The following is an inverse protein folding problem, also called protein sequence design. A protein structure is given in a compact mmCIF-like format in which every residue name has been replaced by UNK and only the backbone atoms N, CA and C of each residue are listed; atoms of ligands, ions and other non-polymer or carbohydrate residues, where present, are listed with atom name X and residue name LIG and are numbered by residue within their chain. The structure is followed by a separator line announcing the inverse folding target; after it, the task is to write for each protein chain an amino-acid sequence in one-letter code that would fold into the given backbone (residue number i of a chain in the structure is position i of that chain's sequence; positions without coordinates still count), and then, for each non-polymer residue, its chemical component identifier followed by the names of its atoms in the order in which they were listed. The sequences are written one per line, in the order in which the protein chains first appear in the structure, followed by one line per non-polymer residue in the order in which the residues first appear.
data_IF_836220786032
#
_entry.id   IF_836220786032
#
_cell.length_a   1.000
_cell.length_b   1.000
_cell.length_c   1.000
_cell.angle_alpha   90.00
_cell.angle_beta   90.00
_cell.angle_gamma   90.00
#
_symmetry.space_group_name_H-M   'P 1'
#
loop_
_entity.id
_entity.type
_entity.pdbx_description
1 polymer ?
#
# COMPACT_ATOMS: atom_id res chain seq x y z
N UNK A 1 0.66 -10.21 -5.59
CA UNK A 1 1.09 -9.99 -4.19
C UNK A 1 -0.03 -10.19 -3.40
N UNK A 2 -1.38 -10.05 -3.64
CA UNK A 2 -2.64 -10.37 -3.25
C UNK A 2 -2.46 -11.58 -2.93
N UNK A 3 -2.44 -12.98 -3.54
CA UNK A 3 -2.72 -14.23 -3.69
C UNK A 3 -1.55 -14.55 -2.76
N UNK A 4 -0.28 -14.30 -2.66
CA UNK A 4 0.65 -14.50 -1.81
C UNK A 4 0.56 -14.04 -0.42
N UNK A 5 -0.38 -13.31 -0.30
CA UNK A 5 0.13 -12.49 1.16
C UNK A 5 -1.23 -13.57 1.87
N UNK A 6 -2.22 -13.74 0.85
CA UNK A 6 -3.39 -14.22 1.41
C UNK A 6 -3.08 -16.02 1.75
N UNK A 7 -2.09 -16.72 1.34
CA UNK A 7 -1.57 -18.07 1.16
C UNK A 7 -0.90 -17.51 2.69
N UNK A 8 -0.03 -17.00 2.71
CA UNK A 8 0.99 -16.67 4.16
C UNK A 8 0.21 -16.66 5.07
N UNK A 9 -0.93 -15.76 5.34
CA UNK A 9 -1.62 -15.49 6.34
C UNK A 9 -3.36 -16.07 6.20
N UNK A 10 -3.61 -17.08 6.13
CA UNK A 10 -4.59 -17.83 6.14
C UNK A 10 -5.69 -17.03 7.25
N UNK A 11 -5.57 -16.54 8.44
CA UNK A 11 -6.27 -16.00 9.29
C UNK A 11 -6.46 -14.52 9.08
N UNK A 12 -5.90 -13.90 8.07
CA UNK A 12 -6.03 -12.53 7.55
C UNK A 12 -6.93 -12.21 6.55
N UNK A 13 -7.98 -11.01 6.46
CA UNK A 13 -8.47 -10.80 5.54
C UNK A 13 -7.37 -10.06 4.46
N UNK A 14 -7.76 -10.22 2.89
CA UNK A 14 -6.81 -9.86 2.10
C UNK A 14 -7.81 -8.63 1.24
N UNK A 15 -7.55 -7.13 0.87
CA UNK A 15 -8.11 -6.81 0.04
C UNK A 15 -7.01 -6.64 -1.24
N UNK A 16 -8.08 -6.67 -1.99
CA UNK A 16 -6.80 -6.37 -3.60
C UNK A 16 -7.99 -5.40 -4.00
N UNK A 17 -6.40 -4.42 -4.47
CA UNK A 17 -7.43 -3.43 -5.22
C UNK A 17 -6.66 -2.89 -6.75
N UNK A 18 -7.74 -2.74 -7.34
CA UNK A 18 -7.02 -2.44 -8.52
C UNK A 18 -8.42 -1.39 -9.14
N UNK A 19 -7.92 -0.45 -9.65
CA UNK A 19 -8.94 0.13 -10.84
C UNK A 19 -9.04 -0.29 -11.81
N UNK A 20 -8.49 -1.18 -13.04
CA UNK A 20 -8.75 -2.18 -13.94
C UNK A 20 -9.66 -3.34 -13.35
N UNK A 21 -10.92 -3.26 -14.60
CA UNK A 21 -11.86 -4.51 -14.05
C UNK A 21 -11.58 -5.65 -14.34
N UNK A 22 -10.88 -5.56 -15.87
CA UNK A 22 -10.32 -7.28 -16.05
C UNK A 22 -9.00 -7.68 -15.31
N UNK A 23 -8.55 -6.70 -14.71
CA UNK A 23 -6.98 -7.20 -13.34
C UNK A 23 -8.15 -7.63 -11.99
N UNK A 24 -9.18 -7.04 -11.86
CA UNK A 24 -9.53 -7.30 -10.59
C UNK A 24 -10.37 -8.48 -11.11
N UNK A 25 -11.29 -8.54 -12.43
CA UNK A 25 -11.54 -10.11 -12.82
C UNK A 25 -10.68 -11.56 -12.11
N UNK A 26 -9.36 -11.04 -12.81
CA UNK A 26 -8.43 -12.38 -13.45
C UNK A 26 -7.53 -12.78 -11.61
N UNK A 27 -7.82 -11.64 -10.29
CA UNK A 27 -7.75 -11.69 -9.31
C UNK A 27 -8.76 -12.41 -8.66
N UNK A 28 -9.88 -12.08 -8.68
CA UNK A 28 -11.25 -12.86 -8.07
C UNK A 28 -10.62 -14.26 -8.80
N UNK A 29 -10.24 -14.80 -10.35
CA UNK A 29 -10.56 -15.90 -10.67
C UNK A 29 -9.86 -16.46 -10.04
N UNK A 30 -8.46 -16.15 -9.87
CA UNK A 30 -7.04 -16.90 -9.16
C UNK A 30 -7.23 -16.95 -7.86
N UNK A 31 -7.92 -16.52 -7.21
CA UNK A 31 -7.85 -16.60 -5.37
C UNK A 31 -8.73 -17.98 -5.09
N UNK A 32 -10.16 -17.73 -5.99
CA UNK A 32 -10.91 -18.91 -6.37
C UNK A 32 -10.42 -20.56 -6.52
N UNK A 33 -9.32 -20.13 -8.02
CA UNK A 33 -8.65 -21.54 -8.46
C UNK A 33 -7.68 -22.12 -7.01
N UNK A 34 -7.01 -21.07 -6.31
CA UNK A 34 -6.12 -21.00 -5.70
C UNK A 34 -6.86 -21.43 -3.90
N UNK A 35 -8.14 -21.70 -3.72
CA UNK A 35 -8.65 -21.57 -2.64
C UNK A 35 -8.72 -20.66 -1.39
N UNK A 36 -8.47 -19.78 -2.04
CA UNK A 36 -8.49 -18.56 -1.13
C UNK A 36 -9.43 -17.69 -0.69
N UNK A 37 -10.40 -18.12 0.29
CA UNK A 37 -11.23 -17.11 0.66
C UNK A 37 -11.20 -16.09 1.29
N UNK A 38 -10.30 -15.82 1.71
CA UNK A 38 -10.20 -14.57 2.46
C UNK A 38 -9.25 -13.43 1.84
N UNK A 39 -9.38 -13.41 0.37
CA UNK A 39 -9.27 -12.57 -0.63
C UNK A 39 -10.51 -12.12 -0.82
N UNK A 40 -10.63 -10.29 -1.08
CA UNK A 40 -11.72 -9.69 -1.23
C UNK A 40 -10.72 -8.78 -2.29
N UNK A 41 -11.65 -9.03 -3.81
CA UNK A 41 -11.01 -7.76 -4.85
C UNK A 41 -12.22 -6.79 -4.94
N UNK A 42 -11.82 -5.40 -5.13
CA UNK A 42 -12.44 -4.64 -5.23
C UNK A 42 -12.03 -2.93 -5.62
N UNK A 43 -12.85 -2.11 -6.78
CA UNK A 43 -12.33 -1.25 -6.83
C UNK A 43 -12.01 -0.81 -5.96
N UNK A 44 -10.92 0.65 -6.33
CA UNK A 44 -10.54 1.63 -4.78
C UNK A 44 -11.88 2.17 -4.32
N UNK A 45 -12.78 3.07 -4.88
CA UNK A 45 -14.11 3.63 -4.51
C UNK A 45 -14.90 2.68 -3.70
N UNK A 46 -14.79 1.41 -4.19
CA UNK A 46 -15.56 0.69 -3.18
C UNK A 46 -15.18 -0.17 -1.53
N UNK A 47 -14.09 0.39 -1.39
CA UNK A 47 -13.14 0.45 0.10
C UNK A 47 -13.95 0.90 0.87
N UNK A 48 -14.54 0.76 1.85
CA UNK A 48 -15.19 1.40 3.39
C UNK A 48 -14.01 2.13 3.74
N UNK A 49 -14.13 3.88 3.62
CA UNK A 49 -13.52 4.88 4.07
C UNK A 49 -13.22 4.61 5.81
N UNK A 50 -13.54 4.26 6.75
CA UNK A 50 -13.37 3.94 7.80
C UNK A 50 -12.81 2.60 8.20
N UNK A 51 -12.27 1.93 7.05
CA UNK A 51 -11.52 0.74 7.28
C UNK A 51 -10.16 0.67 7.14
N UNK A 52 -9.56 0.45 8.34
CA UNK A 52 -8.11 0.76 8.09
C UNK A 52 -6.58 -0.44 8.11
N UNK A 53 -6.02 -0.48 7.95
CA UNK A 53 -4.88 -1.57 7.70
C UNK A 53 -3.65 -1.86 8.04
N UNK A 54 -3.48 -2.87 8.91
CA UNK A 54 -2.27 -3.43 9.53
C UNK A 54 -1.18 -3.37 8.38
N UNK A 55 -1.61 -3.81 7.05
CA UNK A 55 -0.34 -4.14 6.45
C UNK A 55 -1.01 -3.33 4.64
N UNK A 56 -0.26 -2.66 4.15
CA UNK A 56 -0.62 -2.05 2.52
C UNK A 56 0.95 -3.03 1.97
N UNK A 57 0.31 -3.34 0.78
CA UNK A 57 1.77 -3.52 -0.29
C UNK A 57 0.99 -3.48 -1.36
N UNK A 58 2.23 -2.54 -1.88
CA UNK A 58 1.53 -1.73 -3.11
C UNK A 58 2.72 -1.58 -4.55
N UNK A 59 2.83 -1.61 -5.43
CA UNK A 59 4.00 -0.92 -6.70
C UNK A 59 2.92 0.09 -7.04
N UNK A 60 3.57 1.46 -6.59
CA UNK A 60 2.54 2.46 -6.62
C UNK A 60 2.99 2.85 -8.44
N UNK A 61 2.05 3.72 -9.13
CA UNK A 61 2.21 4.32 -10.48
C UNK A 61 2.61 5.50 -10.58
N UNK A 62 4.21 5.03 -10.36
CA UNK A 62 4.96 5.85 -10.74
C UNK A 62 4.91 7.13 -12.16
N UNK A 63 4.17 7.03 -13.01
CA UNK A 63 4.03 7.52 -13.80
C UNK A 63 3.33 8.90 -14.20
N UNK A 64 2.27 8.44 -12.94
CA UNK A 64 1.04 9.43 -13.31
C UNK A 64 1.28 10.98 -12.94
N UNK A 65 2.91 11.12 -12.46
CA UNK A 65 3.21 12.30 -12.11
C UNK A 65 3.30 12.11 -10.69
N UNK A 66 4.64 13.28 -10.12
CA UNK A 66 4.70 13.33 -8.41
C UNK A 66 3.50 14.04 -7.68
N UNK A 67 2.88 15.13 -8.18
CA UNK A 67 1.92 15.82 -7.14
C UNK A 67 0.90 14.38 -7.00
N UNK A 68 0.46 13.98 -7.94
CA UNK A 68 -0.76 12.55 -8.13
C UNK A 68 -0.35 11.77 -7.03
N UNK A 69 1.23 11.07 -7.88
CA UNK A 69 1.56 10.05 -6.84
C UNK A 69 1.47 10.55 -5.62
N UNK A 70 1.93 11.60 -4.71
CA UNK A 70 1.86 12.37 -3.67
C UNK A 70 0.56 12.03 -2.77
N UNK A 71 -0.18 12.29 -3.58
CA UNK A 71 -1.60 12.55 -2.63
C UNK A 71 -2.16 11.21 -2.83
N UNK A 72 -1.99 10.42 -3.78
CA UNK A 72 -2.43 8.92 -3.64
C UNK A 72 -1.76 7.98 -2.39
N UNK A 73 -0.60 8.24 -2.43
CA UNK A 73 0.24 7.57 -1.36
C UNK A 73 -0.33 8.22 -0.14
N UNK A 74 -0.88 9.96 0.53
CA UNK A 74 -1.28 10.38 1.09
C UNK A 74 -2.29 9.56 2.19
N UNK A 75 -3.38 8.96 0.63
CA UNK A 75 -4.52 9.25 1.16
C UNK A 75 -4.69 7.80 1.57
N UNK A 76 -3.69 6.58 1.32
CA UNK A 76 -3.42 5.08 1.86
C UNK A 76 -2.96 5.35 2.59
N UNK A 77 -1.29 6.00 2.87
CA UNK A 77 -0.96 5.89 4.23
C UNK A 77 -1.59 5.80 5.38
N UNK A 78 -2.52 7.00 5.26
CA UNK A 78 -3.26 7.59 6.28
C UNK A 78 -4.61 6.62 6.36
N UNK A 79 -4.78 5.60 6.05
CA UNK A 79 -5.15 4.66 6.27
C UNK A 79 -4.95 3.32 7.31
N UNK A 80 -3.42 3.26 7.65
CA UNK A 80 -2.67 2.49 8.40
C UNK A 80 -3.01 2.40 9.96
N UNK A 81 -3.16 1.04 10.32
CA UNK A 81 -3.57 1.37 11.79
C UNK A 81 -2.15 1.81 12.60
N UNK A 82 -2.28 2.02 13.79
CA UNK A 82 -1.37 2.73 14.67
C UNK A 82 0.01 1.98 14.27
N UNK A 83 -0.12 0.41 14.23
CA UNK A 83 1.01 -0.39 14.31
C UNK A 83 1.41 -0.63 13.41
N UNK A 84 0.85 -0.58 12.23
CA UNK A 84 0.63 -0.58 10.81
C UNK A 84 1.77 -0.34 9.81
N UNK A 85 2.33 -0.73 8.92
CA UNK A 85 3.27 -0.90 7.63
C UNK A 85 2.96 -0.94 6.53
N UNK A 86 3.39 -0.06 5.61
CA UNK A 86 3.41 -0.08 4.05
C UNK A 86 4.80 -0.84 3.68
N UNK A 87 4.49 -1.81 2.63
CA UNK A 87 5.63 -1.72 1.78
C UNK A 87 5.56 -1.48 0.43
N UNK A 88 6.23 -0.61 0.03
CA UNK A 88 6.23 0.00 -1.45
C UNK A 88 7.30 -0.82 -2.39
N UNK A 89 6.94 -0.70 -3.39
CA UNK A 89 7.76 -1.71 -4.45
C UNK A 89 8.48 -0.38 -5.75
N UNK A 90 9.39 -0.35 -5.81
CA UNK A 90 9.73 1.09 -6.32
C UNK A 90 10.74 1.21 -7.39
N UNK A 91 10.58 1.02 -8.74
CA UNK A 91 11.97 0.81 -9.26
C UNK A 91 13.07 2.31 -9.38
N UNK A 92 14.09 1.61 -8.76
CA UNK A 92 15.06 2.77 -8.25
C UNK A 92 16.01 3.87 -9.24
N UNK A 93 15.45 3.37 -10.66
CA UNK A 93 15.78 4.59 -11.82
C UNK A 93 14.75 5.52 -11.62
N UNK A 94 13.40 5.38 -11.22
CA UNK A 94 12.88 6.04 -11.03
C UNK A 94 11.92 6.65 -10.67
N UNK A 95 13.01 7.24 -9.39
CA UNK A 95 12.70 8.00 -8.40
C UNK A 95 12.42 7.55 -6.90
N UNK A 96 12.98 6.34 -6.66
CA UNK A 96 13.34 5.64 -5.57
C UNK A 96 13.48 6.62 -4.70
N UNK A 97 14.91 7.20 -4.66
CA UNK A 97 15.37 7.94 -3.52
C UNK A 97 14.70 9.20 -3.40
N UNK A 98 13.99 9.67 -4.00
CA UNK A 98 12.78 11.07 -4.16
C UNK A 98 11.80 10.58 -3.49
N UNK A 99 11.19 9.48 -3.64
CA UNK A 99 9.92 9.40 -2.83
C UNK A 99 10.63 8.98 -1.42
N UNK A 100 11.22 8.57 -1.42
CA UNK A 100 12.02 8.10 0.15
C UNK A 100 12.05 9.22 1.22
N UNK A 101 12.38 10.66 0.85
CA UNK A 101 13.14 11.52 1.01
C UNK A 101 11.92 12.05 1.26
N UNK A 102 10.70 12.16 0.19
CA UNK A 102 9.44 12.97 0.64
C UNK A 102 8.71 12.32 1.19
N UNK A 103 8.76 11.10 1.86
CA UNK A 103 8.09 10.46 2.76
C UNK A 103 8.35 10.51 4.06
N UNK A 104 9.61 10.57 4.07
CA UNK A 104 10.54 11.19 5.87
C UNK A 104 10.02 12.79 5.71
N UNK A 105 10.22 13.40 4.88
CA UNK A 105 10.09 14.70 5.36
C UNK A 105 8.10 15.36 5.30
N UNK A 106 7.72 14.39 4.90
CA UNK A 106 6.01 14.68 5.55
C UNK A 106 5.62 13.82 6.71
N UNK A 107 6.28 13.27 7.63
CA UNK A 107 6.06 12.69 8.99
C UNK A 107 6.01 11.23 8.64
N UNK A 108 6.66 10.19 7.62
CA UNK A 108 6.20 9.21 7.29
C UNK A 108 7.64 8.65 7.65
N UNK A 109 7.75 7.60 8.43
CA UNK A 109 9.03 7.22 8.91
C UNK A 109 9.15 6.04 7.70
N UNK A 110 10.45 5.89 7.17
CA UNK A 110 10.38 5.24 6.04
C UNK A 110 11.99 4.80 6.13
N UNK A 111 12.23 3.38 5.75
CA UNK A 111 13.67 2.65 5.53
C UNK A 111 13.52 1.76 4.40
N UNK A 112 14.69 1.86 3.67
CA UNK A 112 14.51 0.87 2.33
C UNK A 112 15.29 -0.40 3.23
N UNK A 113 14.26 -1.47 2.96
CA UNK A 113 14.29 -2.87 3.07
C UNK A 113 15.39 -3.57 2.38
N UNK A 114 15.61 -3.34 1.44
CA UNK A 114 16.12 -4.01 -0.02
C UNK A 114 16.14 -3.71 -1.09
N UNK A 115 17.03 -3.83 -2.09
CA UNK A 115 17.71 -3.34 -3.16
C UNK A 115 17.68 -4.78 -3.78
N UNK A 116 16.96 -5.28 -5.44
CA UNK A 116 17.07 -6.36 -6.16
C UNK A 116 16.79 -5.62 -7.46
N UNK A 117 17.50 -6.38 -8.38
CA UNK A 117 17.60 -6.12 -10.18
C UNK A 117 16.85 -4.69 -10.48
N UNK A 118 17.00 -3.68 -9.81
CA UNK A 118 16.76 -2.43 -9.96
C UNK A 118 15.18 -1.79 -9.24
N UNK A 119 14.79 -2.94 -8.53
CA UNK A 119 14.38 -2.41 -7.90
C UNK A 119 14.50 -2.05 -6.20
N UNK A 120 13.42 -1.36 -5.18
CA UNK A 120 13.59 -0.94 -4.29
C UNK A 120 12.64 -1.54 -2.95
N UNK A 121 12.74 -1.52 -1.95
CA UNK A 121 11.48 -2.18 -1.19
C UNK A 121 11.62 -1.09 0.02
N UNK A 122 10.89 -0.28 0.44
CA UNK A 122 10.69 0.73 1.29
C UNK A 122 9.66 0.63 2.21
N UNK A 123 9.65 0.60 3.68
CA UNK A 123 9.41 0.53 4.91
C UNK A 123 8.63 1.91 4.87
N UNK A 124 7.47 1.40 5.59
CA UNK A 124 6.75 3.31 5.63
C UNK A 124 5.69 2.76 7.02
N UNK A 125 6.18 3.15 8.13
CA UNK A 125 5.38 2.88 9.36
C UNK A 125 4.68 4.26 9.58
N UNK A 126 3.39 4.18 10.37
CA UNK A 126 2.65 4.85 10.37
C UNK A 126 3.27 5.60 11.59
N UNK A 127 3.06 7.25 10.77
CA UNK A 127 3.80 8.26 11.40
C UNK A 127 3.10 8.44 12.57
N UNK A 128 3.83 9.29 13.62
CA UNK A 128 2.89 9.73 14.52
C UNK A 128 1.84 10.49 14.47
N UNK A 129 0.42 10.32 15.13
CA UNK A 129 -0.29 10.75 14.40
C UNK A 129 -0.52 12.13 15.20
N UNK A 130 -0.84 12.96 13.95
CA UNK A 130 -0.67 14.45 13.76
C UNK A 130 -1.09 15.16 14.93
N UNK A 131 -0.26 15.62 15.72
CA UNK A 131 -0.69 15.98 17.40
C UNK A 131 -1.63 17.07 17.27
N UNK A 132 -1.36 17.92 15.95
CA UNK A 132 -2.13 19.01 15.52
C UNK A 132 -3.78 18.26 14.88
N UNK A 133 -4.03 17.70 14.59
CA UNK A 133 -5.35 16.61 14.45
C UNK A 133 -5.68 16.49 15.28
N UNK A 134 -4.97 16.00 16.35
CA UNK A 134 -5.44 15.24 17.31
C UNK A 134 -5.31 16.33 18.45
N UNK A 135 -4.96 16.76 18.32
CA UNK A 135 -4.46 17.90 19.16
C UNK A 135 -5.38 19.04 19.28
N UNK A 136 -5.52 19.15 18.55
CA UNK A 136 -5.93 19.89 18.91
C UNK A 136 -6.35 19.76 19.53
N UNK A 137 -6.17 20.05 20.12
CA UNK A 137 -7.04 19.60 21.03
C UNK A 137 -7.58 20.60 21.78
#
# INVERSE_FOLDING_TARGET
IALTLARRAPGSEVIAIDTNERARRLCAANALRNGLPNVEVVAPDAVDSALRFDLIWSNPPIRVGKAELHELLASWLGRMTPTGSTILVVQKHLGADSLQRWLTDHGWPTERLASSKGYRLLSVASGPRRVDGDADP
#
